data_IF_393934259633
#
_entry.id   IF_393934259633
#
_cell.length_a   1.000
_cell.length_b   1.000
_cell.length_c   1.000
_cell.angle_alpha   90.00
_cell.angle_beta   90.00
_cell.angle_gamma   90.00
#
_symmetry.space_group_name_H-M   'P 1'
#
loop_
_entity.id
_entity.type
_entity.pdbx_description
1 polymer ?
#
# COMPACT_ATOMS: atom_id res chain seq x y z
N UNK A 1 -0.29 -24.16 9.88
CA UNK A 1 0.45 -22.38 10.09
C UNK A 1 -0.27 -21.83 10.12
N UNK A 2 0.23 -20.36 11.07
CA UNK A 2 -0.60 -19.23 11.20
C UNK A 2 -0.97 -18.43 10.28
N UNK A 3 -1.77 -18.20 10.08
CA UNK A 3 -2.62 -17.15 8.96
C UNK A 3 -1.88 -16.00 9.57
N UNK A 4 -1.27 -15.25 10.26
CA UNK A 4 -0.59 -14.08 10.24
C UNK A 4 0.86 -14.25 9.52
N UNK A 5 1.61 -15.33 9.69
CA UNK A 5 3.14 -15.31 9.39
C UNK A 5 2.96 -15.57 7.90
N UNK A 6 1.36 -16.25 7.20
CA UNK A 6 1.63 -16.46 5.96
C UNK A 6 1.22 -14.92 5.07
N UNK A 7 0.73 -13.74 5.83
CA UNK A 7 0.04 -12.60 5.70
C UNK A 7 1.82 -12.31 5.43
N UNK A 8 2.52 -11.61 6.48
CA UNK A 8 3.64 -10.77 6.63
C UNK A 8 4.75 -11.65 5.33
N UNK A 9 4.66 -13.26 5.06
CA UNK A 9 5.74 -13.14 4.18
C UNK A 9 5.17 -13.36 2.91
N UNK A 10 3.99 -13.40 2.97
CA UNK A 10 3.26 -12.57 1.12
C UNK A 10 3.59 -10.95 1.25
N UNK A 11 3.50 -10.25 1.84
CA UNK A 11 3.79 -8.71 1.74
C UNK A 11 5.38 -8.46 1.98
N UNK A 12 6.09 -9.28 2.23
CA UNK A 12 7.50 -9.59 2.08
C UNK A 12 7.88 -9.82 0.76
N UNK A 13 7.49 -10.98 0.17
CA UNK A 13 7.69 -11.34 -1.23
C UNK A 13 7.55 -10.24 -2.33
N UNK A 14 6.27 -9.23 -2.15
CA UNK A 14 5.65 -8.51 -2.56
C UNK A 14 6.92 -7.67 -3.02
N UNK A 15 7.15 -6.64 -1.70
CA UNK A 15 7.92 -6.00 -1.73
C UNK A 15 9.32 -6.15 -2.24
N UNK A 16 9.95 -7.58 -1.83
CA UNK A 16 11.12 -8.20 -3.19
C UNK A 16 10.87 -7.91 -3.96
N UNK A 17 9.91 -8.91 -5.17
CA UNK A 17 9.81 -8.61 -6.46
C UNK A 17 9.48 -7.40 -6.82
N UNK A 18 8.96 -6.46 -6.63
CA UNK A 18 8.41 -4.26 -6.61
C UNK A 18 9.59 -4.06 -6.48
N UNK A 19 10.51 -4.02 -5.60
CA UNK A 19 12.21 -3.87 -5.15
C UNK A 19 12.85 -4.44 -6.50
N UNK A 20 13.37 -5.06 -6.74
CA UNK A 20 13.76 -6.45 -7.45
C UNK A 20 13.57 -6.19 -9.15
N UNK A 21 12.44 -6.31 -9.79
CA UNK A 21 11.89 -5.36 -10.65
C UNK A 21 12.14 -3.42 -11.10
N UNK A 22 11.38 -2.69 -10.13
CA UNK A 22 11.92 -1.05 -10.26
C UNK A 22 13.56 -1.59 -10.29
N UNK A 23 14.47 -1.81 -9.48
CA UNK A 23 16.26 -1.46 -9.38
C UNK A 23 16.47 -2.17 -11.04
N UNK A 24 15.47 -3.00 -11.31
CA UNK A 24 16.16 -4.09 -12.71
C UNK A 24 16.36 -2.61 -13.53
N UNK A 25 14.63 -2.14 -14.20
CA UNK A 25 14.70 -1.50 -15.05
C UNK A 25 15.03 0.05 -14.96
N UNK A 26 15.74 0.56 -13.50
CA UNK A 26 16.42 1.68 -13.31
C UNK A 26 17.90 1.49 -13.67
N UNK A 27 18.23 0.67 -13.15
CA UNK A 27 19.92 0.30 -13.21
C UNK A 27 20.81 -0.38 -14.59
N UNK A 28 20.02 -1.47 -14.85
CA UNK A 28 20.50 -2.32 -16.10
C UNK A 28 20.16 -1.85 -17.44
N UNK A 29 20.83 -1.30 -17.91
CA UNK A 29 20.95 -0.13 -19.26
C UNK A 29 21.73 -0.68 -20.53
N UNK A 30 22.43 -1.71 -20.03
CA UNK A 30 23.16 -2.43 -21.20
C UNK A 30 23.29 -3.88 -20.84
N UNK A 31 23.13 -4.63 -22.02
CA UNK A 31 22.67 -6.32 -22.09
C UNK A 31 24.31 -6.59 -23.05
N UNK A 32 25.31 -5.65 -23.22
CA UNK A 32 26.59 -6.16 -24.29
C UNK A 32 27.52 -7.28 -23.44
N UNK A 33 27.47 -7.53 -22.43
CA UNK A 33 27.61 -8.90 -21.40
C UNK A 33 26.66 -9.82 -20.78
N UNK A 34 27.04 -10.71 -20.24
CA UNK A 34 26.74 -11.52 -19.64
C UNK A 34 26.69 -11.08 -17.89
N UNK A 35 27.80 -10.39 -17.78
CA UNK A 35 28.02 -10.03 -16.51
C UNK A 35 27.79 -8.57 -16.23
N UNK A 36 27.25 -8.01 -15.16
CA UNK A 36 26.89 -6.98 -14.82
C UNK A 36 28.22 -6.43 -14.22
N UNK A 37 27.82 -5.07 -14.90
CA UNK A 37 29.14 -3.82 -14.98
C UNK A 37 28.82 -3.65 -13.51
N UNK A 38 30.35 -2.60 -12.91
CA UNK A 38 30.76 -2.35 -11.97
C UNK A 38 29.60 -0.87 -11.97
N UNK A 39 29.14 -0.38 -12.74
CA UNK A 39 28.48 0.98 -12.64
C UNK A 39 26.66 0.25 -12.28
N UNK A 40 26.35 -0.50 -12.76
CA UNK A 40 24.96 -1.42 -12.86
C UNK A 40 25.22 -1.96 -11.14
N UNK A 41 26.35 -2.33 -10.53
CA UNK A 41 26.44 -3.02 -8.92
C UNK A 41 26.06 -2.06 -8.55
N UNK A 42 26.97 -0.96 -8.53
CA UNK A 42 26.69 0.37 -7.32
C UNK A 42 25.29 0.86 -7.44
N UNK A 43 24.57 0.63 -8.71
CA UNK A 43 23.10 1.43 -8.60
C UNK A 43 22.30 0.58 -8.08
N UNK A 44 22.36 -0.74 -8.24
CA UNK A 44 21.50 -1.47 -7.80
C UNK A 44 21.69 -2.14 -6.10
N UNK A 45 23.05 -1.17 -5.89
CA UNK A 45 22.91 -1.41 -4.27
C UNK A 45 22.45 -0.11 -3.88
N UNK A 46 22.48 1.17 -4.38
CA UNK A 46 22.05 3.03 -4.11
C UNK A 46 20.14 2.39 -3.87
N UNK A 47 19.35 1.64 -5.26
CA UNK A 47 18.47 1.70 -5.48
C UNK A 47 17.70 0.69 -4.39
N UNK A 48 18.07 -0.12 -4.24
CA UNK A 48 17.53 -1.10 -2.84
C UNK A 48 18.05 -0.62 -1.81
N UNK A 49 18.94 0.18 -1.19
CA UNK A 49 19.26 1.01 0.34
C UNK A 49 17.97 2.19 0.15
N UNK A 50 17.98 2.84 -1.14
CA UNK A 50 17.10 4.08 -0.85
C UNK A 50 15.41 3.40 -1.18
N UNK A 51 15.49 2.02 -1.49
CA UNK A 51 13.63 1.23 -1.49
C UNK A 51 13.33 0.92 -0.30
N UNK A 52 14.16 0.64 0.70
CA UNK A 52 13.76 0.05 1.77
C UNK A 52 13.95 1.14 2.96
N UNK A 53 14.71 1.94 2.59
CA UNK A 53 14.14 3.62 3.51
C UNK A 53 12.93 4.15 2.89
N UNK A 54 12.83 4.25 2.20
CA UNK A 54 11.70 4.90 1.46
C UNK A 54 10.53 4.37 2.30
N UNK A 55 10.43 2.50 1.94
CA UNK A 55 9.41 1.57 2.67
C UNK A 55 9.20 1.74 4.29
N UNK A 56 10.46 1.97 4.91
CA UNK A 56 10.15 2.51 6.44
C UNK A 56 9.86 3.64 6.36
N UNK A 57 10.32 4.66 6.10
CA UNK A 57 9.56 5.99 5.59
C UNK A 57 8.13 6.33 5.89
N UNK A 58 7.88 5.67 4.69
CA UNK A 58 5.82 5.29 4.27
C UNK A 58 5.43 5.01 5.16
N UNK A 59 5.64 3.38 5.92
CA UNK A 59 5.06 3.32 6.93
C UNK A 59 5.06 3.85 8.29
N UNK A 60 6.26 4.75 8.43
CA UNK A 60 6.29 5.75 9.71
C UNK A 60 5.23 6.76 9.69
N UNK A 61 5.01 7.16 8.23
CA UNK A 61 4.05 8.79 7.81
C UNK A 61 2.80 7.64 7.45
N UNK A 62 2.44 6.48 7.05
CA UNK A 62 1.14 5.69 7.46
C UNK A 62 0.65 5.49 8.53
N UNK A 63 1.71 4.99 9.99
CA UNK A 63 1.01 4.73 11.25
C UNK A 63 0.97 6.09 11.95
N UNK A 64 1.13 7.08 11.32
CA UNK A 64 0.57 8.80 11.71
C UNK A 64 -0.56 9.08 11.13
N UNK A 65 -0.76 9.10 9.98
CA UNK A 65 -1.61 9.71 9.54
C UNK A 65 -3.30 8.60 9.13
N UNK A 66 -3.07 7.24 9.38
CA UNK A 66 -4.26 6.26 9.13
C UNK A 66 -5.20 6.37 10.04
N UNK A 67 -4.86 6.46 11.48
CA UNK A 67 -5.85 6.96 12.45
C UNK A 67 -6.86 7.78 12.41
N UNK A 68 -6.00 9.06 11.85
CA UNK A 68 -6.89 10.03 11.07
C UNK A 68 -8.09 10.35 10.26
N UNK A 69 -7.48 9.60 9.19
CA UNK A 69 -8.41 8.79 8.29
C UNK A 69 -9.47 8.09 8.42
N UNK A 70 -9.05 7.22 9.18
CA UNK A 70 -10.30 5.92 9.57
C UNK A 70 -11.08 6.54 10.29
N UNK A 71 -10.77 7.25 11.09
CA UNK A 71 -11.45 8.40 12.63
C UNK A 71 -12.82 9.16 11.11
N UNK A 72 -12.30 9.93 10.01
CA UNK A 72 -13.23 10.70 9.29
C UNK A 72 -13.95 9.72 8.50
N UNK A 73 -13.13 8.58 7.61
CA UNK A 73 -14.51 7.73 7.45
C UNK A 73 -15.40 6.88 7.60
N UNK A 74 -14.86 6.96 9.08
CA UNK A 74 -16.04 6.19 9.89
C UNK A 74 -17.82 7.25 10.08
N UNK A 75 -17.22 8.63 10.45
CA UNK A 75 -17.73 9.59 10.97
C UNK A 75 -18.74 9.80 9.61
N UNK A 76 -17.91 9.86 8.26
CA UNK A 76 -18.37 10.05 6.55
C UNK A 76 -19.60 8.74 6.87
N UNK A 77 -19.35 7.72 6.93
CA UNK A 77 -19.93 6.42 7.28
C UNK A 77 -21.62 6.55 7.98
N UNK A 78 -21.03 6.58 9.43
CA UNK A 78 -22.40 7.10 9.93
C UNK A 78 -23.60 7.59 9.56
N UNK A 79 -22.88 9.42 8.89
CA UNK A 79 -23.47 10.48 8.64
C UNK A 79 -24.81 9.91 7.61
N UNK A 80 -23.93 8.86 6.68
CA UNK A 80 -24.34 8.56 5.43
C UNK A 80 -25.66 7.42 5.61
N UNK A 81 -25.29 6.54 6.71
CA UNK A 81 -25.81 5.21 7.40
C UNK A 81 -27.31 6.14 7.73
N UNK A 82 -26.70 6.97 8.88
CA UNK A 82 -28.14 8.10 9.48
C UNK A 82 -29.16 8.52 8.69
N UNK A 83 -28.41 9.37 7.26
CA UNK A 83 -29.66 9.84 6.17
C UNK A 83 -30.36 8.20 5.24
N UNK A 84 -29.88 7.27 5.06
CA UNK A 84 -30.60 6.26 4.79
C UNK A 84 -31.85 5.88 5.62
N UNK A 85 -31.30 5.51 6.75
CA UNK A 85 -32.17 5.60 7.72
C UNK A 85 -33.36 6.30 7.67
N UNK A 86 -33.29 7.48 8.05
CA UNK A 86 -33.93 8.37 7.86
C UNK A 86 -35.27 8.07 6.45
N UNK A 87 -34.35 8.40 5.47
CA UNK A 87 -34.97 8.64 4.23
C UNK A 87 -35.89 7.06 3.93
N UNK A 88 -35.29 6.07 4.72
CA UNK A 88 -36.08 4.62 4.49
C UNK A 88 -37.43 4.47 5.69
N UNK A 89 -37.26 5.53 6.51
CA UNK A 89 -38.35 5.79 7.60
C UNK A 89 -39.15 6.17 6.92
N UNK A 90 -38.87 7.98 5.88
CA UNK A 90 -40.14 8.54 5.49
C UNK A 90 -40.93 7.83 4.50
N UNK A 91 -40.21 6.98 3.54
CA UNK A 91 -40.89 6.14 2.45
C UNK A 91 -41.79 4.78 2.93
N UNK A 92 -41.37 4.37 4.46
CA UNK A 92 -41.96 3.75 4.72
C UNK A 92 -43.78 3.73 5.78
N UNK A 93 -43.52 5.18 5.97
CA UNK A 93 -44.69 6.20 6.35
C UNK A 93 -45.36 6.71 5.18
N UNK A 94 -44.92 7.02 3.93
CA UNK A 94 -45.45 7.16 2.75
C UNK A 94 -45.94 5.34 2.21
N UNK A 95 -45.66 4.64 2.55
CA UNK A 95 -46.47 3.19 2.01
C UNK A 95 -47.70 2.90 2.23
N UNK A 96 -47.64 3.26 4.07
CA UNK A 96 -48.63 3.27 4.80
C UNK A 96 -49.76 3.89 4.64
N UNK A 97 -50.16 4.73 4.04
CA UNK A 97 -51.26 5.66 3.94
C UNK A 97 -51.58 5.55 3.51
#
# INVERSE_FOLDING_TARGET
MDASIIRNMKDFHNLFNQMSETCFKTCVSTFMSRDISTEEIQCIENCSGKHIHANHKIMEIFMEVQPAIVRKSMEEFQKTQAALDAAQKEQNSESNR
#
